data_IF_596932844848
#
_entry.id   IF_596932844848
#
_cell.length_a   1.000
_cell.length_b   1.000
_cell.length_c   1.000
_cell.angle_alpha   90.00
_cell.angle_beta   90.00
_cell.angle_gamma   90.00
#
_symmetry.space_group_name_H-M   'P 1'
#
loop_
_entity.id
_entity.type
_entity.pdbx_description
1 polymer ?
#
# COMPACT_ATOMS: atom_id res chain seq x y z
N UNK A 1 -23.82 13.12 -10.70
CA UNK A 1 -23.28 12.50 -9.31
C UNK A 1 -22.41 14.28 -9.59
N UNK A 2 -21.76 14.22 -8.89
CA UNK A 2 -20.52 15.58 -9.03
C UNK A 2 -19.41 14.69 -8.94
N UNK A 3 -18.69 15.02 -9.96
CA UNK A 3 -17.15 14.28 -10.18
C UNK A 3 -16.18 15.55 -9.97
N UNK A 4 -14.97 14.65 -9.25
CA UNK A 4 -13.90 16.11 -9.26
C UNK A 4 -12.22 14.73 -9.91
N UNK A 5 -11.91 15.64 -10.55
CA UNK A 5 -10.40 15.25 -10.90
C UNK A 5 -9.15 15.37 -10.14
N UNK A 6 -8.65 14.71 -10.26
CA UNK A 6 -7.41 14.46 -9.70
C UNK A 6 -7.30 16.51 -8.62
N UNK A 7 -6.96 17.33 -9.57
CA UNK A 7 -6.49 18.85 -9.71
C UNK A 7 -7.38 19.15 -8.22
N UNK A 8 -8.99 19.11 -8.52
CA UNK A 8 -9.54 19.36 -7.80
C UNK A 8 -9.68 18.80 -6.61
N UNK A 9 -9.24 17.65 -6.45
CA UNK A 9 -9.16 16.45 -5.13
C UNK A 9 -8.32 17.30 -4.43
N UNK A 10 -6.81 17.16 -5.09
CA UNK A 10 -5.52 18.16 -4.72
C UNK A 10 -6.11 19.09 -4.03
N UNK A 11 -6.87 20.84 -4.43
CA UNK A 11 -6.81 21.43 -4.21
C UNK A 11 -7.51 21.90 -2.72
N UNK A 12 -8.26 20.42 -2.93
CA UNK A 12 -9.14 20.24 -1.07
C UNK A 12 -8.02 20.08 0.12
N UNK A 13 -7.02 19.62 -0.17
CA UNK A 13 -6.27 19.12 0.20
C UNK A 13 -4.67 19.66 0.43
N UNK A 14 -4.49 20.74 -0.10
CA UNK A 14 -3.13 21.25 -0.32
C UNK A 14 -2.25 20.29 -1.28
N UNK A 15 -2.69 19.84 -2.08
CA UNK A 15 -1.76 18.00 -2.87
C UNK A 15 -1.93 18.86 -4.19
N UNK A 16 -1.12 18.29 -4.94
CA UNK A 16 -1.29 18.39 -6.31
C UNK A 16 -1.77 17.48 -6.81
N UNK A 17 -2.03 17.45 -8.58
CA UNK A 17 -2.49 16.67 -9.24
C UNK A 17 -2.13 15.04 -9.21
N UNK A 18 -0.28 15.90 -9.44
CA UNK A 18 0.76 14.29 -9.25
C UNK A 18 0.24 13.26 -8.26
N UNK A 19 0.31 14.25 -6.56
CA UNK A 19 0.67 13.11 -5.58
C UNK A 19 -0.74 12.74 -5.37
N UNK A 20 -2.09 13.17 -5.85
CA UNK A 20 -3.29 12.32 -6.26
C UNK A 20 -3.31 10.93 -6.68
N UNK A 21 -2.49 11.33 -7.98
CA UNK A 21 -2.51 10.21 -9.00
C UNK A 21 -1.58 9.39 -8.40
N UNK A 22 -0.82 9.38 -7.91
CA UNK A 22 0.11 8.54 -7.00
C UNK A 22 -0.56 7.62 -6.05
N UNK A 23 -1.08 8.51 -5.15
CA UNK A 23 -2.31 7.48 -3.89
C UNK A 23 -3.26 6.43 -5.05
N UNK A 24 -3.59 7.68 -6.31
CA UNK A 24 -4.78 6.04 -6.59
C UNK A 24 -4.38 5.09 -7.58
N UNK A 25 -2.85 5.31 -7.85
CA UNK A 25 -1.94 4.18 -8.44
C UNK A 25 -1.18 3.49 -7.28
N UNK A 26 -1.20 3.74 -5.93
CA UNK A 26 -0.35 2.61 -5.10
C UNK A 26 -2.20 2.19 -4.54
N UNK A 27 -3.29 2.62 -4.37
CA UNK A 27 -4.13 1.96 -4.18
C UNK A 27 -5.06 0.64 -5.67
N UNK A 28 -4.03 0.79 -6.62
CA UNK A 28 -4.59 0.42 -7.95
C UNK A 28 -6.00 0.57 -8.38
N UNK A 29 -6.22 1.98 -8.16
CA UNK A 29 -7.28 2.16 -8.62
C UNK A 29 -7.18 2.98 -10.09
N UNK A 30 -5.99 3.19 -10.67
CA UNK A 30 -5.54 3.70 -11.93
C UNK A 30 -4.18 3.17 -12.28
N UNK A 31 -4.03 2.98 -13.30
CA UNK A 31 -3.05 2.56 -13.78
C UNK A 31 -2.39 3.74 -14.94
N UNK A 32 -1.04 3.71 -15.45
CA UNK A 32 -0.15 4.70 -15.69
C UNK A 32 -0.27 3.99 -17.51
N UNK A 33 -0.76 4.51 -18.51
CA UNK A 33 -0.75 4.43 -20.10
C UNK A 33 -0.12 5.24 -20.70
N UNK A 34 0.46 5.10 -21.88
CA UNK A 34 1.69 5.95 -22.89
C UNK A 34 0.25 7.30 -23.43
N UNK A 35 -0.58 7.46 -23.15
CA UNK A 35 -1.65 8.11 -22.87
C UNK A 35 -2.22 9.25 -21.86
N UNK A 36 -1.79 9.21 -20.58
CA UNK A 36 -2.28 9.24 -19.47
C UNK A 36 -2.88 7.74 -18.69
N UNK A 37 -3.57 8.22 -17.68
CA UNK A 37 -4.53 7.15 -16.63
C UNK A 37 -5.60 6.36 -17.17
N UNK A 38 -5.15 5.27 -16.96
CA UNK A 38 -6.62 4.11 -17.32
C UNK A 38 -6.94 3.86 -15.92
N UNK A 39 -8.46 3.78 -15.64
CA UNK A 39 -9.15 3.22 -14.73
C UNK A 39 -9.29 1.60 -14.58
N UNK A 40 -8.83 1.23 -13.21
CA UNK A 40 -9.13 -0.11 -13.24
C UNK A 40 -10.33 -0.55 -12.61
N UNK A 41 -11.07 -2.14 -12.64
CA UNK A 41 -12.06 -2.50 -11.93
C UNK A 41 -12.50 -2.18 -10.68
N UNK A 42 -11.16 -1.79 -9.71
CA UNK A 42 -11.52 -1.43 -8.63
C UNK A 42 -11.26 -0.17 -8.54
N UNK A 43 -10.93 1.02 -9.11
CA UNK A 43 -11.30 2.01 -9.48
C UNK A 43 -12.65 2.83 -9.45
N UNK A 44 -13.19 1.68 -10.90
CA UNK A 44 -14.50 1.63 -11.01
C UNK A 44 -15.45 1.45 -10.12
N UNK A 45 -15.19 0.28 -9.08
CA UNK A 45 -15.58 0.03 -7.88
C UNK A 45 -15.45 1.37 -6.79
N UNK A 46 -14.83 2.12 -6.41
CA UNK A 46 -14.94 2.98 -5.47
C UNK A 46 -15.51 4.66 -6.31
N UNK A 47 -15.89 4.42 -7.76
CA UNK A 47 -16.34 5.80 -7.95
C UNK A 47 -15.60 6.40 -9.31
N UNK A 48 -14.61 5.56 -9.47
CA UNK A 48 -13.97 6.12 -10.37
C UNK A 48 -14.29 6.29 -12.20
N UNK A 49 -14.19 7.42 -12.64
CA UNK A 49 -14.88 7.27 -14.09
C UNK A 49 -13.69 8.25 -15.36
N UNK A 50 -13.96 6.99 -16.15
CA UNK A 50 -12.80 7.37 -17.55
C UNK A 50 -13.29 7.99 -18.17
N UNK A 51 -12.51 9.32 -18.07
CA UNK A 51 -12.54 10.48 -19.06
C UNK A 51 -11.33 10.54 -20.01
N UNK A 52 -11.65 11.21 -21.28
CA UNK A 52 -10.91 11.66 -22.03
C UNK A 52 -10.98 13.17 -22.65
N UNK A 53 -9.75 13.71 -22.54
CA UNK A 53 -9.52 15.13 -23.18
C UNK A 53 -8.45 15.17 -24.27
N UNK A 54 -8.91 15.77 -25.40
CA UNK A 54 -7.91 16.20 -26.60
C UNK A 54 -6.65 14.84 -26.36
N UNK A 55 -7.28 13.52 -26.91
CA UNK A 55 -6.36 12.54 -26.64
C UNK A 55 -5.60 11.71 -25.73
N UNK A 56 -6.15 12.43 -24.27
CA UNK A 56 -5.74 12.24 -23.12
C UNK A 56 -6.53 11.19 -22.37
N UNK A 57 -5.98 10.33 -21.51
CA UNK A 57 -6.59 9.63 -20.34
C UNK A 57 -6.54 9.99 -18.95
N UNK A 58 -7.66 10.61 -18.78
CA UNK A 58 -7.62 10.75 -17.15
C UNK A 58 -9.29 10.42 -16.23
N UNK A 59 -8.98 10.15 -14.89
CA UNK A 59 -9.92 9.67 -14.27
C UNK A 59 -10.97 10.52 -13.31
N UNK A 60 -11.55 10.85 -13.51
CA UNK A 60 -12.79 11.97 -12.13
C UNK A 60 -13.16 10.78 -11.51
N UNK A 61 -13.61 11.28 -10.27
CA UNK A 61 -14.02 10.65 -9.11
C UNK A 61 -15.18 10.85 -8.30
N UNK A 62 -16.16 10.21 -8.04
CA UNK A 62 -17.27 10.52 -7.07
C UNK A 62 -16.91 11.02 -5.64
N UNK A 63 -17.32 11.96 -5.83
CA UNK A 63 -17.07 13.49 -4.31
C UNK A 63 -17.17 12.41 -3.06
N UNK A 64 -17.55 11.43 -2.54
CA UNK A 64 -17.57 10.25 -1.99
C UNK A 64 -16.14 9.81 -1.85
N UNK A 65 -15.18 10.06 -2.42
CA UNK A 65 -13.72 10.19 -2.22
C UNK A 65 -13.31 11.01 -1.07
N UNK A 66 -13.79 11.83 -1.04
CA UNK A 66 -13.28 12.54 -0.03
C UNK A 66 -13.21 12.22 1.41
N UNK A 67 -14.72 11.20 1.85
CA UNK A 67 -14.57 10.96 2.77
C UNK A 67 -14.48 9.27 3.48
N UNK A 68 -13.84 8.58 2.30
CA UNK A 68 -13.04 7.47 2.13
C UNK A 68 -11.68 7.29 3.08
N UNK A 69 -11.96 6.63 4.21
CA UNK A 69 -10.98 6.63 5.56
C UNK A 69 -9.55 6.33 4.96
N UNK A 70 -9.70 5.24 4.06
CA UNK A 70 -8.12 4.91 3.18
C UNK A 70 -7.76 5.56 2.66
N UNK A 71 -8.29 6.17 2.04
CA UNK A 71 -7.84 7.96 1.12
C UNK A 71 -7.35 8.87 1.87
N UNK A 72 -7.93 9.06 3.34
CA UNK A 72 -7.88 10.14 4.07
C UNK A 72 -6.94 9.99 4.89
N UNK A 73 -6.83 8.56 5.10
CA UNK A 73 -5.23 8.47 6.15
C UNK A 73 -3.86 8.23 4.57
N UNK A 74 -4.11 8.47 3.44
CA UNK A 74 -2.77 8.47 3.08
C UNK A 74 -2.69 9.87 2.34
N UNK A 75 -3.83 10.78 2.01
CA UNK A 75 -3.31 11.96 1.68
C UNK A 75 -2.80 12.71 3.21
N UNK A 76 -3.45 12.18 4.46
CA UNK A 76 -2.56 13.10 5.44
C UNK A 76 -1.31 12.51 5.79
N UNK A 77 -0.71 11.39 4.76
CA UNK A 77 0.71 10.65 4.97
C UNK A 77 1.49 12.13 4.70
N UNK A 78 2.64 12.54 5.62
CA UNK A 78 3.07 13.79 5.03
C UNK A 78 4.68 12.68 4.72
N UNK A 79 4.48 12.94 2.99
CA UNK A 79 5.62 12.82 3.07
C UNK A 79 5.78 12.90 1.18
N UNK A 80 6.60 13.82 0.81
CA UNK A 80 7.13 13.94 -0.36
C UNK A 80 8.25 12.96 -1.01
N UNK A 81 8.91 12.19 -1.98
CA UNK A 81 9.50 11.72 -2.32
C UNK A 81 10.93 12.37 -3.37
N UNK A 82 12.23 12.32 -2.80
CA UNK A 82 13.64 13.15 -3.14
C UNK A 82 14.01 11.95 -4.30
N UNK A 83 13.52 12.56 -5.70
CA UNK A 83 14.32 11.41 -6.44
C UNK A 83 15.54 11.52 -6.41
N UNK A 84 16.27 9.75 -6.88
CA UNK A 84 17.38 9.69 -7.33
C UNK A 84 17.21 8.54 -7.79
N UNK A 85 17.99 7.93 -9.00
CA UNK A 85 18.47 7.22 -10.44
C UNK A 85 18.78 6.47 -9.49
N UNK A 86 19.04 4.62 -10.32
CA UNK A 86 20.05 4.11 -11.19
C UNK A 86 19.46 2.42 -10.90
N UNK A 87 19.93 1.76 -12.38
CA UNK A 87 18.84 0.19 -12.16
C UNK A 87 19.81 -0.64 -11.63
N UNK A 88 18.98 -1.58 -11.37
CA UNK A 88 19.01 -3.50 -11.37
C UNK A 88 18.45 -3.65 -10.45
N UNK A 89 17.06 -4.48 -11.27
CA UNK A 89 16.29 -5.72 -10.53
C UNK A 89 15.02 -4.96 -9.97
N UNK A 90 14.01 -6.24 -10.03
CA UNK A 90 12.10 -5.16 -9.24
C UNK A 90 12.52 -4.32 -7.99
N UNK A 91 13.55 -4.68 -7.74
CA UNK A 91 14.01 -3.65 -5.88
C UNK A 91 13.99 -2.48 -6.42
N UNK A 92 14.95 -2.49 -7.29
CA UNK A 92 15.74 -0.91 -7.64
C UNK A 92 14.45 -0.23 -8.90
N UNK A 93 13.34 -0.41 -8.73
CA UNK A 93 12.65 -0.30 -9.68
C UNK A 93 11.01 0.17 -9.19
N UNK A 94 10.99 -0.36 -7.55
CA UNK A 94 10.40 0.79 -7.24
C UNK A 94 11.16 0.91 -5.46
N UNK A 95 12.40 1.76 -5.49
CA UNK A 95 12.76 2.47 -4.10
C UNK A 95 12.04 2.55 -3.07
N UNK A 96 12.21 2.46 -2.38
CA UNK A 96 11.77 2.91 -0.52
C UNK A 96 11.89 4.35 -0.48
N UNK A 97 10.87 4.91 -0.63
CA UNK A 97 10.94 6.47 -1.27
C UNK A 97 10.04 7.06 0.04
N UNK A 98 9.04 6.07 0.49
CA UNK A 98 8.20 6.82 1.49
C UNK A 98 8.80 6.96 2.73
N UNK A 99 9.35 8.00 3.67
CA UNK A 99 9.53 7.72 5.12
C UNK A 99 8.35 7.64 6.06
N UNK A 100 8.98 6.87 7.04
CA UNK A 100 7.77 6.48 8.37
C UNK A 100 8.37 7.33 9.66
N UNK A 101 7.58 7.44 10.47
CA UNK A 101 7.49 8.13 11.50
C UNK A 101 8.97 7.33 12.46
N UNK A 102 9.14 6.19 12.18
CA UNK A 102 10.70 5.80 13.12
C UNK A 102 11.66 5.80 11.97
N UNK A 103 11.70 6.80 11.00
CA UNK A 103 12.94 7.22 10.28
C UNK A 103 13.10 6.07 8.88
N UNK A 104 12.55 4.63 8.80
CA UNK A 104 12.59 3.90 7.89
C UNK A 104 11.70 4.61 6.29
N UNK A 105 12.50 3.98 5.63
CA UNK A 105 12.14 4.45 3.82
C UNK A 105 11.41 2.92 3.70
N UNK A 106 10.51 3.24 3.29
CA UNK A 106 9.52 2.07 2.60
C UNK A 106 8.92 2.30 1.19
N UNK A 107 8.65 1.14 0.49
CA UNK A 107 8.20 1.40 -0.81
C UNK A 107 6.85 1.67 -1.23
N UNK A 108 5.28 1.99 0.10
CA UNK A 108 4.41 2.10 -0.36
C UNK A 108 3.59 2.60 0.77
N UNK A 109 2.44 3.87 0.64
CA UNK A 109 1.66 4.56 1.32
C UNK A 109 1.26 3.73 2.08
N UNK A 110 0.73 2.43 2.18
CA UNK A 110 0.27 1.47 2.65
C UNK A 110 0.90 0.89 3.62
N UNK A 111 2.32 0.71 3.34
CA UNK A 111 3.33 0.51 3.85
C UNK A 111 4.02 1.24 5.14
N UNK A 112 3.72 2.50 4.75
CA UNK A 112 3.54 3.62 5.56
C UNK A 112 2.76 3.42 6.96
N UNK A 113 1.74 3.29 6.57
CA UNK A 113 0.32 2.86 7.81
C UNK A 113 0.69 2.08 8.36
N UNK A 114 0.85 0.98 7.94
CA UNK A 114 1.07 -0.34 9.01
C UNK A 114 2.70 -0.03 9.89
N UNK A 115 3.38 0.74 9.16
CA UNK A 115 5.12 0.79 9.60
C UNK A 115 4.77 1.87 11.06
N UNK A 116 3.82 2.85 10.34
CA UNK A 116 3.61 3.68 11.63
C UNK A 116 2.61 3.27 12.61
N UNK A 117 1.61 2.72 12.65
CA UNK A 117 1.05 1.96 13.52
C UNK A 117 1.91 1.06 14.17
N UNK A 118 2.75 0.21 13.81
CA UNK A 118 3.62 -0.84 14.66
C UNK A 118 4.48 -0.17 15.31
N UNK A 119 5.12 1.49 14.96
CA UNK A 119 6.17 2.42 15.47
C UNK A 119 4.89 2.90 16.39
N UNK A 120 3.75 3.52 16.62
CA UNK A 120 3.54 4.10 17.71
C UNK A 120 2.39 3.06 18.98
N UNK A 121 2.41 1.99 18.46
CA UNK A 121 2.00 1.00 19.19
C UNK A 121 3.42 -0.25 19.86
N UNK A 122 4.90 0.75 19.64
CA UNK A 122 6.01 0.05 20.54
C UNK A 122 6.26 -1.49 20.42
N UNK A 123 6.16 -1.81 18.70
CA UNK A 123 5.80 -3.05 18.72
C UNK A 123 7.50 -3.08 17.53
N UNK A 124 7.95 -3.80 18.03
CA UNK A 124 9.42 -4.17 17.34
C UNK A 124 9.65 -4.24 16.35
N UNK A 125 9.99 -3.95 14.84
CA UNK A 125 9.72 -4.71 13.65
C UNK A 125 11.13 -4.47 12.59
N UNK A 126 11.18 -5.40 11.75
CA UNK A 126 12.76 -4.85 10.90
C UNK A 126 11.48 -5.18 9.59
N UNK A 127 11.84 -4.07 8.48
CA UNK A 127 11.22 -4.02 7.40
C UNK A 127 11.93 -4.57 5.90
N UNK A 128 11.64 -5.57 5.22
CA UNK A 128 11.84 -6.08 4.00
C UNK A 128 13.36 -7.29 4.43
N UNK A 129 12.52 -7.94 5.36
CA UNK A 129 13.72 -9.08 5.94
C UNK A 129 13.53 -10.47 5.12
N UNK A 130 14.92 -10.79 4.90
CA UNK A 130 14.62 -12.63 4.23
C UNK A 130 13.87 -13.69 4.69
N UNK A 131 13.68 -14.09 4.55
CA UNK A 131 12.44 -15.02 5.15
C UNK A 131 13.22 -16.10 5.20
N UNK A 132 13.63 -17.14 6.10
CA UNK A 132 14.81 -18.09 6.61
C UNK A 132 14.24 -19.58 6.29
N UNK A 133 13.97 -19.39 5.00
CA UNK A 133 14.02 -20.42 3.91
C UNK A 133 14.75 -20.63 3.08
N UNK A 134 14.57 -21.77 1.84
CA UNK A 134 15.45 -22.18 0.86
C UNK A 134 15.10 -21.02 -0.36
N UNK A 135 13.98 -21.05 -0.67
CA UNK A 135 13.65 -19.87 -1.54
C UNK A 135 14.04 -18.73 -0.94
N UNK A 136 14.73 -17.94 -2.32
CA UNK A 136 14.75 -16.25 -1.79
C UNK A 136 13.84 -15.41 -2.01
N UNK A 137 12.94 -15.29 -0.98
CA UNK A 137 12.28 -14.63 -0.11
C UNK A 137 12.25 -13.59 0.92
N UNK A 138 11.26 -12.51 0.41
CA UNK A 138 11.39 -11.50 1.71
C UNK A 138 9.91 -11.09 2.19
N UNK A 139 9.94 -10.85 3.40
CA UNK A 139 8.27 -9.89 3.99
C UNK A 139 8.73 -8.70 3.92
N UNK A 140 7.23 -7.96 4.18
CA UNK A 140 7.35 -6.67 3.92
C UNK A 140 7.79 -6.05 5.46
N UNK A 141 7.14 -6.66 6.76
CA UNK A 141 7.79 -6.45 7.88
C UNK A 141 7.45 -7.47 8.82
N UNK A 142 8.94 -8.28 9.61
CA UNK A 142 9.57 -8.80 10.44
C UNK A 142 9.07 -8.16 11.37
N UNK A 143 8.51 -9.49 13.21
CA UNK A 143 8.29 -9.35 14.28
C UNK A 143 8.63 -10.22 15.10
N UNK A 144 10.17 -9.54 15.68
CA UNK A 144 11.03 -11.06 15.98
C UNK A 144 10.24 -10.89 17.26
N UNK A 145 9.46 -10.20 18.46
CA UNK A 145 8.88 -11.15 19.22
C UNK A 145 7.57 -11.48 18.58
N UNK A 146 6.96 -13.17 18.86
CA UNK A 146 6.31 -13.56 18.40
C UNK A 146 6.64 -14.60 16.80
N UNK A 147 7.70 -14.04 16.11
CA UNK A 147 8.52 -14.80 15.02
C UNK A 147 7.67 -14.25 13.51
N UNK A 148 6.51 -13.33 13.84
CA UNK A 148 5.77 -13.22 12.93
C UNK A 148 6.34 -11.99 11.70
N UNK A 149 5.35 -12.74 10.81
CA UNK A 149 5.78 -12.32 9.36
C UNK A 149 4.57 -11.20 8.97
N UNK A 150 4.62 -9.85 8.74
CA UNK A 150 3.41 -9.38 8.40
C UNK A 150 3.27 -8.89 6.25
N UNK A 151 2.38 -9.29 5.72
CA UNK A 151 2.14 -8.81 4.40
C UNK A 151 1.23 -8.01 4.07
N UNK A 152 1.39 -6.82 3.57
CA UNK A 152 0.03 -6.31 2.32
C UNK A 152 -0.06 -7.28 1.32
N UNK A 153 -1.49 -7.22 1.10
CA UNK A 153 -1.95 -7.67 -0.29
C UNK A 153 -3.09 -6.49 -0.75
N UNK A 154 -1.77 -5.33 -1.57
CA UNK A 154 -2.38 -4.63 -2.20
C UNK A 154 -2.82 -4.97 -3.86
N UNK A 155 -2.42 -5.75 -4.75
CA UNK A 155 -2.99 -5.79 -6.06
C UNK A 155 -3.70 -7.11 -6.47
N UNK A 156 -4.97 -6.94 -6.70
CA UNK A 156 -5.82 -8.23 -6.71
C UNK A 156 -6.07 -8.31 -8.10
N UNK A 157 -5.33 -7.64 -9.02
CA UNK A 157 -5.87 -7.30 -10.21
C UNK A 157 -4.73 -7.63 -11.76
N UNK A 158 -3.71 -8.13 -10.78
CA UNK A 158 -2.50 -8.91 -11.50
C UNK A 158 -2.49 -10.20 -11.64
N UNK A 159 -3.05 -11.24 -12.68
CA UNK A 159 -2.53 -12.17 -12.67
C UNK A 159 -0.91 -13.22 -12.26
N UNK A 160 -0.16 -12.44 -12.35
CA UNK A 160 1.34 -12.37 -11.80
C UNK A 160 1.37 -12.23 -11.01
N UNK A 161 0.57 -10.87 -10.22
CA UNK A 161 0.73 -10.94 -8.81
C UNK A 161 0.12 -11.81 -8.00
N UNK A 162 -1.52 -12.37 -8.16
CA UNK A 162 -1.80 -13.49 -7.57
C UNK A 162 -1.06 -15.04 -7.76
N UNK A 163 -0.69 -14.88 -8.63
CA UNK A 163 0.03 -16.25 -8.55
C UNK A 163 1.20 -16.06 -7.44
N UNK A 164 2.02 -14.73 -7.78
CA UNK A 164 3.54 -14.69 -6.23
C UNK A 164 2.47 -14.98 -5.11
N UNK A 165 1.51 -14.27 -4.81
CA UNK A 165 1.07 -14.11 -3.64
C UNK A 165 0.94 -15.15 -3.35
N UNK A 166 -0.09 -16.22 -4.10
CA UNK A 166 -0.43 -17.40 -3.88
C UNK A 166 1.28 -18.87 -3.52
N UNK A 167 1.61 -18.54 -4.35
CA UNK A 167 2.94 -19.07 -3.95
C UNK A 167 3.70 -18.49 -3.00
N UNK A 168 3.53 -17.31 -2.77
CA UNK A 168 4.89 -16.90 -0.96
C UNK A 168 3.64 -17.05 0.10
N UNK A 169 2.08 -17.32 0.17
CA UNK A 169 1.55 -18.23 1.42
C UNK A 169 1.62 -19.45 1.21
N UNK A 170 2.14 -20.28 0.51
CA UNK A 170 1.85 -21.85 0.51
C UNK A 170 3.37 -22.12 1.32
N UNK A 171 4.34 -20.78 0.74
CA UNK A 171 5.82 -21.22 1.23
C UNK A 171 5.96 -20.63 2.99
N UNK A 172 4.87 -19.61 3.22
CA UNK A 172 4.95 -19.56 4.48
C UNK A 172 4.05 -20.62 5.06
N UNK A 173 3.24 -21.42 4.78
CA UNK A 173 2.19 -22.52 5.52
C UNK A 173 3.32 -23.45 5.39
N UNK A 174 3.94 -23.63 4.33
CA UNK A 174 4.96 -25.33 4.27
C UNK A 174 6.17 -24.94 4.74
N UNK A 175 6.44 -23.90 5.62
CA UNK A 175 7.59 -23.58 6.65
C UNK A 175 7.41 -23.77 7.80
N UNK A 176 5.88 -24.03 8.09
CA UNK A 176 5.11 -23.12 9.47
C UNK A 176 5.65 -21.73 9.90
N UNK A 177 5.59 -20.83 9.28
CA UNK A 177 5.38 -19.45 9.45
C UNK A 177 4.15 -18.73 9.87
N UNK A 178 4.61 -17.92 11.05
CA UNK A 178 3.31 -17.13 11.34
C UNK A 178 3.09 -16.08 10.54
N UNK A 179 2.28 -15.83 9.84
CA UNK A 179 1.78 -15.17 8.54
C UNK A 179 0.84 -14.13 9.01
N UNK A 180 0.71 -12.71 9.46
CA UNK A 180 -0.31 -11.91 9.35
C UNK A 180 -0.51 -11.26 8.21
N UNK A 181 -1.88 -11.33 7.34
CA UNK A 181 -1.98 -10.65 5.97
C UNK A 181 -2.92 -9.12 5.83
N UNK A 182 -2.60 -8.63 5.27
CA UNK A 182 -3.17 -7.15 5.62
C UNK A 182 -3.88 -6.81 3.68
N UNK A 183 -5.28 -6.56 4.02
CA UNK A 183 -5.63 -5.70 2.89
C UNK A 183 -6.12 -4.54 2.81
N UNK A 184 -6.66 -3.74 1.99
CA UNK A 184 -6.95 -2.22 1.62
C UNK A 184 -7.92 -2.47 3.21
N UNK A 185 -9.08 -3.64 3.25
CA UNK A 185 -10.41 -3.10 3.76
C UNK A 185 -9.40 -3.40 5.49
N UNK A 186 -8.73 -3.77 5.63
CA UNK A 186 -7.92 -4.13 7.33
C UNK A 186 -7.03 -3.06 7.12
N UNK A 187 -6.69 -2.37 6.45
CA UNK A 187 -5.40 -1.39 6.14
C UNK A 187 -6.38 -0.16 6.72
N UNK A 188 -7.59 -0.07 6.56
CA UNK A 188 -8.72 1.39 6.89
C UNK A 188 -8.53 0.68 8.81
N UNK A 189 -8.86 -0.14 9.31
CA UNK A 189 -9.05 -0.06 10.92
C UNK A 189 -7.79 -1.46 11.28
N UNK A 190 -6.64 -1.12 11.21
CA UNK A 190 -5.94 -1.39 11.95
C UNK A 190 -5.96 -1.74 13.33
N UNK A 191 -5.98 -0.59 14.00
CA UNK A 191 -6.61 -0.79 15.52
C UNK A 191 -7.89 -1.87 15.54
N UNK A 192 -8.30 -2.27 15.30
CA UNK A 192 -9.08 -3.37 15.33
C UNK A 192 -8.98 -4.56 15.07
N UNK A 193 -7.77 -4.48 14.28
CA UNK A 193 -7.66 -5.71 13.73
C UNK A 193 -5.99 -6.77 13.84
N UNK A 194 -4.73 -6.03 13.82
CA UNK A 194 -3.39 -6.27 14.57
C UNK A 194 -3.47 -6.39 15.75
N UNK A 195 -3.88 -5.77 17.00
CA UNK A 195 -4.11 -5.88 18.15
C UNK A 195 -4.31 -7.54 18.41
N UNK A 196 -5.69 -8.04 18.26
CA UNK A 196 -6.56 -9.56 18.03
C UNK A 196 -5.18 -10.24 17.28
N UNK A 197 -4.74 -10.30 16.31
CA UNK A 197 -3.74 -10.91 15.54
C UNK A 197 -2.54 -11.34 16.33
N UNK A 198 -1.83 -10.28 16.75
CA UNK A 198 -0.66 -9.99 17.51
C UNK A 198 -0.68 -10.90 18.84
N UNK A 199 -2.05 -10.45 19.73
CA UNK A 199 -2.16 -11.70 20.57
C UNK A 199 -2.11 -12.96 20.57
N UNK A 200 -2.47 -13.29 19.33
CA UNK A 200 -2.29 -14.78 18.67
C UNK A 200 -0.88 -15.47 18.75
N UNK A 201 -0.58 -14.75 19.03
CA UNK A 201 1.16 -14.53 18.42
C UNK A 201 2.10 -14.54 19.81
N UNK A 202 1.36 -14.00 21.01
CA UNK A 202 2.03 -13.63 22.19
C UNK A 202 2.77 -12.24 22.58
N UNK A 203 2.32 -11.81 21.57
CA UNK A 203 2.48 -9.80 21.44
C UNK A 203 1.47 -9.13 21.72
N UNK A 204 1.50 -8.78 23.23
CA UNK A 204 0.83 -7.58 23.83
C UNK A 204 1.33 -6.23 23.42
N UNK A 205 0.44 -5.97 23.22
CA UNK A 205 0.54 -4.23 23.02
C UNK A 205 0.41 -3.35 24.56
N UNK A 206 1.17 -2.40 24.60
CA UNK A 206 1.29 -1.57 25.83
C UNK A 206 0.09 -0.83 26.31
#
# INVERSE_FOLDING_TARGET
MKTLTPRQIGEKFNKDAKFINEIFMDLDFISRDKNGFKLTKKGENFGGEQKNYMGKFYVAWDEKILSNKLFLKLINSDETPEQNSDENDFRKKFEAQYRTKSGHFVRSRAEVIIADWLFNELVVFAYEKRVPIMDEMYCDFYLPCGKVYIEFLGLENDKKYVERKTKKQRLYAENGLNLIQIDDKILENLDDFLPKELLKFGINLV
#
